data_IF_309021364995
#
_entry.id   IF_309021364995
#
_cell.length_a   1.000
_cell.length_b   1.000
_cell.length_c   1.000
_cell.angle_alpha   90.00
_cell.angle_beta   90.00
_cell.angle_gamma   90.00
#
_symmetry.space_group_name_H-M   'P 1'
#
loop_
_entity.id
_entity.type
_entity.pdbx_description
1 polymer ?
#
# COMPACT_ATOMS: atom_id res chain seq x y z
N UNK A 1 -23.33 -11.08 -22.91
CA UNK A 1 -22.24 -10.13 -22.99
C UNK A 1 -21.87 -9.12 -21.85
N UNK A 2 -20.95 -9.35 -21.32
CA UNK A 2 -20.46 -8.56 -19.97
C UNK A 2 -19.41 -7.55 -20.32
N UNK A 3 -19.89 -6.52 -20.05
CA UNK A 3 -18.73 -5.31 -20.30
C UNK A 3 -17.59 -5.02 -19.61
N UNK A 4 -16.49 -5.25 -19.87
CA UNK A 4 -14.98 -5.22 -19.28
C UNK A 4 -15.12 -3.59 -18.09
N UNK A 5 -14.72 -4.13 -17.16
CA UNK A 5 -14.02 -2.86 -16.44
C UNK A 5 -12.88 -1.91 -16.56
N UNK A 6 -12.84 -1.18 -16.65
CA UNK A 6 -11.66 -0.48 -17.05
C UNK A 6 -11.07 0.34 -15.88
N UNK A 7 -9.73 0.21 -15.36
CA UNK A 7 -8.98 0.94 -14.85
C UNK A 7 -9.62 1.88 -13.98
N UNK A 8 -9.99 2.82 -15.32
CA UNK A 8 -10.37 4.21 -14.65
C UNK A 8 -12.11 4.09 -13.86
N UNK A 9 -12.65 3.25 -14.46
CA UNK A 9 -14.10 2.83 -13.46
C UNK A 9 -13.96 2.32 -12.25
N UNK A 10 -12.78 1.31 -12.12
CA UNK A 10 -12.56 0.67 -10.71
C UNK A 10 -12.04 1.95 -9.87
N UNK A 11 -11.41 2.82 -10.32
CA UNK A 11 -10.57 4.29 -9.67
C UNK A 11 -11.73 4.81 -8.45
N UNK A 12 -12.30 5.14 -9.67
CA UNK A 12 -13.11 5.94 -9.18
C UNK A 12 -15.10 5.78 -8.65
N UNK A 13 -14.98 4.22 -8.43
CA UNK A 13 -16.00 3.66 -7.66
C UNK A 13 -16.31 4.12 -5.99
N UNK A 14 -16.92 4.31 -5.46
CA UNK A 14 -17.12 4.07 -4.23
C UNK A 14 -16.65 2.88 -3.20
N UNK A 15 -15.61 3.04 -2.66
CA UNK A 15 -15.27 1.72 -2.11
C UNK A 15 -14.59 1.78 -0.40
N UNK A 16 -15.25 0.89 -0.01
CA UNK A 16 -15.18 -0.02 1.62
C UNK A 16 -13.72 -1.07 1.43
N UNK A 17 -13.00 -0.86 2.68
CA UNK A 17 -12.02 -1.65 3.47
C UNK A 17 -12.30 -2.24 4.52
N UNK A 18 -12.76 -3.63 4.18
CA UNK A 18 -13.48 -4.17 5.37
C UNK A 18 -12.08 -4.77 6.42
N UNK A 19 -10.78 -5.16 5.88
CA UNK A 19 -9.57 -5.71 6.20
C UNK A 19 -8.14 -5.42 6.02
N UNK A 20 -7.55 -4.85 6.65
CA UNK A 20 -6.21 -4.28 6.52
C UNK A 20 -5.44 -4.20 7.65
N UNK A 21 -4.12 -4.65 7.95
CA UNK A 21 -3.18 -4.37 8.55
C UNK A 21 -2.57 -2.90 8.32
N UNK A 22 -2.70 -2.54 9.73
CA UNK A 22 -1.94 -0.94 10.11
C UNK A 22 -0.62 -0.87 9.31
N UNK A 23 0.38 -2.03 10.00
CA UNK A 23 1.67 -2.08 9.37
C UNK A 23 1.84 -2.33 7.89
N UNK A 24 1.08 -3.36 7.71
CA UNK A 24 1.13 -3.47 6.12
C UNK A 24 0.98 -2.92 5.08
N UNK A 25 0.41 -1.20 5.42
CA UNK A 25 -0.03 -0.62 4.47
C UNK A 25 1.07 0.56 4.82
N UNK A 26 1.84 0.49 4.95
CA UNK A 26 2.99 1.48 4.82
C UNK A 26 3.84 1.23 3.94
N UNK A 27 4.38 2.42 3.53
CA UNK A 27 4.76 3.06 2.09
C UNK A 27 6.61 2.39 2.32
N UNK A 28 7.24 1.73 1.28
CA UNK A 28 8.41 1.07 1.18
C UNK A 28 9.32 2.42 1.76
N UNK A 29 9.44 3.87 1.02
CA UNK A 29 9.64 4.76 1.76
C UNK A 29 10.16 4.91 3.02
N UNK A 30 8.62 5.11 4.23
CA UNK A 30 8.65 5.29 4.97
C UNK A 30 9.22 4.59 6.22
N UNK A 31 9.25 3.03 5.42
CA UNK A 31 9.87 2.03 6.38
C UNK A 31 11.29 2.11 6.07
N UNK A 32 12.15 2.61 5.25
CA UNK A 32 13.45 3.40 4.98
C UNK A 32 13.45 4.27 6.12
N UNK A 33 12.76 5.42 6.09
CA UNK A 33 13.14 6.48 6.51
C UNK A 33 13.14 6.04 8.58
N UNK A 34 12.05 5.29 8.77
CA UNK A 34 11.93 5.00 10.00
C UNK A 34 13.27 3.58 10.60
N UNK A 35 13.83 3.17 9.58
CA UNK A 35 14.91 2.51 10.06
C UNK A 35 16.15 3.44 9.76
N UNK A 36 16.12 4.43 9.07
CA UNK A 36 17.29 5.20 9.54
C UNK A 36 16.85 6.04 10.70
N UNK A 37 15.72 6.45 11.37
CA UNK A 37 15.62 6.99 12.58
C UNK A 37 15.77 6.36 13.62
N UNK A 38 15.38 4.98 13.73
CA UNK A 38 15.80 4.13 14.49
C UNK A 38 17.67 3.26 14.82
N UNK A 39 17.92 3.55 13.76
CA UNK A 39 19.57 3.23 13.80
C UNK A 39 18.98 1.35 13.08
N UNK A 40 18.36 1.27 12.55
CA UNK A 40 18.08 -0.03 12.01
C UNK A 40 19.07 -0.48 10.20
N UNK A 41 19.89 -1.11 10.58
CA UNK A 41 20.43 -1.35 9.40
C UNK A 41 20.59 -2.94 8.61
N UNK A 42 19.58 -3.94 8.89
CA UNK A 42 19.62 -5.18 8.76
C UNK A 42 18.65 -5.18 7.76
N UNK A 43 18.00 -4.00 6.62
CA UNK A 43 17.67 -4.10 5.59
C UNK A 43 18.16 -4.53 4.30
N UNK A 44 17.29 -5.54 3.87
CA UNK A 44 17.32 -6.09 2.64
C UNK A 44 18.30 -5.45 1.44
N UNK A 45 19.43 -5.74 0.99
CA UNK A 45 20.07 -5.41 -0.14
C UNK A 45 19.87 -5.88 -1.80
#
# INVERSE_FOLDING_TARGET
MTTPLTPEMISRAPKALLHDHLDGGLRPATVLDIAGQVGYDGLPT
#
